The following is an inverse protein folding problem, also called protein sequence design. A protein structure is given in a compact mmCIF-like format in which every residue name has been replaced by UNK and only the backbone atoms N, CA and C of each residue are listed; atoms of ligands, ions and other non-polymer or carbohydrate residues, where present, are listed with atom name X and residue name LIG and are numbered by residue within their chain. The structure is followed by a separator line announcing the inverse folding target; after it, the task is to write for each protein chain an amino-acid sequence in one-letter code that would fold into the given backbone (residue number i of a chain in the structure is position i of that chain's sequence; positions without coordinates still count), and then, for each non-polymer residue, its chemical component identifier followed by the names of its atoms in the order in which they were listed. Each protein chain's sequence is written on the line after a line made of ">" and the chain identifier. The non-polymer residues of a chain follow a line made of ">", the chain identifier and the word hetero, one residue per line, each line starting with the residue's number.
data_IF_415602108879
#
_entry.id   IF_415602108879
#
_cell.length_a   1.000
_cell.length_b   1.000
_cell.length_c   1.000
_cell.angle_alpha   90.00
_cell.angle_beta   90.00
_cell.angle_gamma   90.00
#
_symmetry.space_group_name_H-M   'P 1'
#
loop_
_entity.id
_entity.type
_entity.pdbx_description
1 polymer ?
#
# COMPACT_ATOMS: atom_id res chain seq x y z
N UNK A 1 1.91 -1.11 19.42
CA UNK A 1 0.87 -1.49 18.61
C UNK A 1 0.51 -0.39 18.03
N UNK A 2 0.32 1.13 18.02
CA UNK A 2 -0.32 1.80 17.58
C UNK A 2 -0.05 2.38 15.66
N UNK A 3 1.41 1.64 15.89
CA UNK A 3 1.77 2.55 14.43
C UNK A 3 1.66 1.43 13.40
N UNK A 4 1.48 -0.14 13.72
CA UNK A 4 1.10 -0.80 12.55
C UNK A 4 -0.28 -0.83 12.43
N UNK A 5 -1.28 -0.55 13.71
CA UNK A 5 -2.87 -0.44 12.91
C UNK A 5 -3.16 0.67 12.22
N UNK A 6 -2.41 2.37 12.73
CA UNK A 6 -2.23 3.02 11.39
C UNK A 6 -2.28 2.97 10.53
N UNK A 7 -0.85 1.98 9.82
CA UNK A 7 -0.54 1.64 8.33
C UNK A 7 -1.78 0.96 8.51
N UNK A 8 -2.49 -0.13 8.42
CA UNK A 8 -3.73 -1.13 8.62
C UNK A 8 -4.74 -0.19 7.73
N UNK A 9 -5.50 0.89 8.70
CA UNK A 9 -6.44 1.81 8.27
C UNK A 9 -6.07 3.09 7.10
N UNK A 10 -5.02 3.39 7.20
CA UNK A 10 -4.64 3.71 5.58
C UNK A 10 -4.52 3.17 4.49
N UNK A 11 -4.53 1.77 4.57
CA UNK A 11 -3.99 0.82 3.12
C UNK A 11 -5.03 0.62 3.30
N UNK A 12 -6.60 0.14 4.00
CA UNK A 12 -7.58 -0.29 3.88
C UNK A 12 -8.34 1.37 3.13
N UNK A 13 -8.22 2.38 3.23
CA UNK A 13 -8.85 3.41 2.65
C UNK A 13 -8.53 3.21 1.60
N UNK A 14 -7.03 3.38 0.89
CA UNK A 14 -6.75 3.01 -0.63
C UNK A 14 -8.03 2.01 -1.30
N UNK A 15 -7.53 0.75 -0.06
CA UNK A 15 -8.46 -0.12 -1.25
C UNK A 15 -9.60 0.04 -1.29
N UNK A 16 -10.45 0.62 -0.24
CA UNK A 16 -12.29 0.75 -0.94
C UNK A 16 -12.27 1.88 -1.44
N UNK A 17 -11.21 3.21 -1.43
CA UNK A 17 -10.86 4.32 -2.96
C UNK A 17 -10.90 3.66 -4.46
N UNK A 18 -10.04 2.21 -4.51
CA UNK A 18 -9.56 1.95 -5.96
C UNK A 18 -10.02 0.40 -5.79
N UNK A 19 -10.39 0.21 -4.55
CA UNK A 19 -11.40 -1.31 -5.26
C UNK A 19 -10.11 -2.78 -5.31
N UNK A 20 -8.71 -2.36 -5.24
CA UNK A 20 -7.76 -3.23 -5.04
C UNK A 20 -7.07 -3.56 -3.99
N UNK A 21 -6.63 -4.81 -3.47
CA UNK A 21 -5.91 -5.02 -2.48
C UNK A 21 -4.73 -4.38 -2.44
N UNK A 22 -4.01 -4.37 -1.13
CA UNK A 22 -3.05 -3.56 -1.42
C UNK A 22 -1.44 -4.39 -1.75
N UNK A 23 -2.04 -5.71 -1.40
CA UNK A 23 -0.85 -7.05 -2.06
C UNK A 23 -0.89 -6.67 -3.71
N UNK A 24 -2.07 -6.55 -4.13
CA UNK A 24 -2.45 -6.59 -5.85
C UNK A 24 -1.69 -5.88 -6.38
N UNK A 25 -1.73 -4.36 -5.92
CA UNK A 25 -1.54 -3.51 -6.23
C UNK A 25 0.07 -3.10 -6.07
N UNK A 26 0.47 -3.34 -4.84
CA UNK A 26 1.93 -3.19 -4.76
C UNK A 26 2.68 -4.58 -5.67
N UNK A 27 2.08 -5.75 -6.27
CA UNK A 27 2.63 -6.47 -7.03
C UNK A 27 2.84 -5.77 -8.59
N UNK A 28 1.59 -4.90 -8.52
CA UNK A 28 1.85 -4.59 -10.11
C UNK A 28 2.24 -3.29 -10.12
N UNK A 29 2.61 -2.80 -8.90
CA UNK A 29 3.50 -1.26 -8.57
C UNK A 29 5.10 -2.00 -9.14
N UNK A 30 5.23 -2.82 -8.00
CA UNK A 30 6.85 -3.35 -8.50
C UNK A 30 7.13 -3.98 -9.27
N UNK A 31 5.94 -4.12 -10.70
CA UNK A 31 6.72 -4.74 -12.09
C UNK A 31 6.17 -3.50 -13.18
N UNK A 32 6.37 -1.70 -12.53
CA UNK A 32 6.24 -1.12 -13.10
C UNK A 32 4.70 -0.87 -14.08
N UNK A 33 3.63 -1.88 -14.04
CA UNK A 33 2.71 -1.46 -14.52
C UNK A 33 2.12 0.38 -13.96
N UNK A 34 1.86 1.01 -14.60
CA UNK A 34 0.90 2.73 -14.93
C UNK A 34 -0.09 2.22 -14.32
N UNK A 35 -0.53 3.22 -13.88
CA UNK A 35 -2.42 3.80 -13.61
C UNK A 35 -3.13 3.67 -14.72
N UNK A 36 -4.15 3.20 -14.84
CA UNK A 36 -5.18 3.99 -15.80
C UNK A 36 -5.36 5.38 -15.78
N UNK A 37 -5.49 6.13 -14.59
CA UNK A 37 -5.62 7.50 -14.97
C UNK A 37 -4.34 7.86 -14.04
N UNK A 38 -4.36 9.14 -14.68
CA UNK A 38 -2.83 9.98 -13.71
C UNK A 38 -3.14 10.54 -12.62
N UNK A 39 -4.52 10.64 -12.31
CA UNK A 39 -5.17 11.35 -10.94
C UNK A 39 -4.53 10.45 -10.10
N UNK A 40 -4.05 9.46 -10.51
CA UNK A 40 -3.79 8.18 -8.98
C UNK A 40 -2.32 7.72 -8.53
N UNK A 41 -1.45 8.45 -10.09
CA UNK A 41 0.33 8.25 -9.70
C UNK A 41 0.08 8.70 -8.38
N UNK A 42 -0.21 10.03 -7.67
CA UNK A 42 -0.14 10.19 -6.49
C UNK A 42 -0.34 9.70 -5.65
N UNK A 43 -1.39 9.30 -5.35
CA UNK A 43 -2.00 8.34 -4.58
C UNK A 43 -1.38 6.36 -4.13
N UNK A 44 -1.24 6.30 -5.72
CA UNK A 44 0.24 5.09 -5.62
C UNK A 44 1.32 5.42 -5.14
N UNK A 45 2.30 6.30 -4.93
CA UNK A 45 3.12 6.32 -4.46
C UNK A 45 3.32 6.91 -3.11
N UNK A 46 2.01 6.93 -2.70
CA UNK A 46 1.87 7.19 -0.86
C UNK A 46 1.22 5.88 -0.51
N UNK A 47 0.49 4.88 -0.96
CA UNK A 47 0.04 3.81 -1.06
C UNK A 47 1.02 2.34 -1.23
N UNK A 48 2.02 2.60 -2.00
CA UNK A 48 3.31 1.56 -2.11
C UNK A 48 4.00 2.24 -1.22
N UNK A 49 4.37 3.71 -0.63
CA UNK A 49 5.33 3.63 0.26
C UNK A 49 4.51 2.92 1.58
N UNK A 50 3.61 3.50 2.40
CA UNK A 50 2.57 3.14 3.31
C UNK A 50 2.89 1.31 3.33
N UNK A 51 2.19 0.35 2.38
CA UNK A 51 2.27 -0.95 1.97
C UNK A 51 3.78 -1.54 2.27
N UNK A 52 5.10 -1.27 1.83
CA UNK A 52 6.42 -1.53 2.18
C UNK A 52 7.06 -0.58 3.65
N UNK A 53 6.66 -0.24 4.29
CA UNK A 53 6.56 0.64 5.67
C UNK A 53 5.64 -0.94 6.43
N UNK A 54 4.70 -1.09 6.04
CA UNK A 54 3.88 -2.55 6.97
C UNK A 54 5.00 -3.90 6.73
N UNK A 55 5.16 -3.99 5.32
CA UNK A 55 6.00 -5.40 5.00
C UNK A 55 7.26 -5.09 6.16
N UNK A 56 8.16 -4.32 6.17
CA UNK A 56 8.96 -4.15 6.89
C UNK A 56 8.85 -4.29 8.21
N UNK A 57 7.85 -3.88 8.83
CA UNK A 57 7.49 -4.00 10.19
C UNK A 57 6.80 -5.45 10.12
N UNK A 58 6.49 -5.72 9.42
CA UNK A 58 6.22 -7.61 9.77
C UNK A 58 7.27 -8.60 9.81
N UNK A 59 7.87 -8.11 9.27
CA UNK A 59 9.35 -8.96 9.00
C UNK A 59 10.22 -8.61 10.95
N UNK A 60 10.25 -7.56 10.79
CA UNK A 60 10.67 -7.25 11.90
C UNK A 60 9.71 -7.82 13.76
N UNK A 61 8.76 -8.41 13.48
CA UNK A 61 8.19 -8.76 14.00
C UNK A 61 8.20 -10.09 14.36
N UNK A 62 8.24 -10.38 12.85
CA UNK A 62 8.64 -12.24 12.50
C UNK A 62 9.68 -12.44 13.25
N UNK A 63 10.80 -12.04 13.92
CA UNK A 63 11.79 -12.14 14.59
C UNK A 63 12.09 -12.51 15.85
#
# INVERSE_FOLDING_TARGET
>A
MSDIHALHEDLETYERKYGVLSETFYESYTNGEEPEEDAWVLDWADWAGAYKILLRRGEQYRR
#
